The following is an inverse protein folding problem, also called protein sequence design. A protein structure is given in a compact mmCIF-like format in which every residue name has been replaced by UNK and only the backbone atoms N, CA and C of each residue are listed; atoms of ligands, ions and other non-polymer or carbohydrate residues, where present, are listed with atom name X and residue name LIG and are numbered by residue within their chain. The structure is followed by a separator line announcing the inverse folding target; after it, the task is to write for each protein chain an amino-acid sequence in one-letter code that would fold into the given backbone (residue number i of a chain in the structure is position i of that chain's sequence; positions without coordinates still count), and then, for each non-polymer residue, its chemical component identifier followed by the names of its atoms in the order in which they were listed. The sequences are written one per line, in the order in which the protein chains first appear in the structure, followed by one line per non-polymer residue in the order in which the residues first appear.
data_IF_932133366036
#
_entry.id   IF_932133366036
#
_cell.length_a   1.000
_cell.length_b   1.000
_cell.length_c   1.000
_cell.angle_alpha   90.00
_cell.angle_beta   90.00
_cell.angle_gamma   90.00
#
_symmetry.space_group_name_H-M   'P 1'
#
loop_
_entity.id
_entity.type
_entity.pdbx_description
1 polymer ?
#
# COMPACT_ATOMS: atom_id res chain seq x y z
N UNK A 1 -12.82 22.84 -20.04
CA UNK A 1 -12.17 21.76 -20.64
C UNK A 1 -13.84 21.29 -21.64
N UNK A 2 -13.90 20.64 -22.45
CA UNK A 2 -15.40 20.01 -22.95
C UNK A 2 -16.14 19.45 -21.77
N UNK A 3 -15.90 19.13 -20.62
CA UNK A 3 -16.33 18.20 -19.75
C UNK A 3 -16.98 19.09 -18.99
N UNK A 4 -15.97 19.92 -18.77
CA UNK A 4 -17.01 21.36 -17.79
C UNK A 4 -18.22 22.29 -18.12
N UNK A 5 -18.07 21.88 -19.83
CA UNK A 5 -19.29 23.18 -20.49
C UNK A 5 -21.04 21.66 -20.20
N UNK A 6 -20.44 20.92 -19.89
CA UNK A 6 -21.49 19.96 -20.58
C UNK A 6 -22.69 20.26 -19.05
N UNK A 7 -22.65 20.73 -18.20
CA UNK A 7 -23.71 20.74 -17.07
C UNK A 7 -24.04 19.86 -16.07
N UNK A 8 -22.89 18.75 -16.42
CA UNK A 8 -22.99 17.67 -15.72
C UNK A 8 -22.68 17.56 -14.38
N UNK A 9 -23.89 16.46 -13.35
CA UNK A 9 -23.76 16.63 -12.27
C UNK A 9 -22.13 16.21 -11.71
N UNK A 10 -21.56 17.45 -10.52
CA UNK A 10 -20.38 16.77 -10.21
C UNK A 10 -19.85 15.90 -10.04
N UNK A 11 -20.61 14.70 -9.73
CA UNK A 11 -19.82 13.82 -9.13
C UNK A 11 -19.85 12.91 -10.91
N UNK A 12 -20.57 12.55 -11.66
CA UNK A 12 -20.62 12.38 -13.41
C UNK A 12 -19.57 13.04 -13.62
N UNK A 13 -19.13 14.16 -13.40
CA UNK A 13 -18.22 14.46 -14.40
C UNK A 13 -16.71 14.55 -13.80
N UNK A 14 -16.52 14.03 -12.62
CA UNK A 14 -15.55 13.55 -11.60
C UNK A 14 -14.93 12.41 -12.32
N UNK A 15 -16.09 11.05 -12.14
CA UNK A 15 -15.90 9.95 -13.16
C UNK A 15 -15.50 9.88 -14.29
N UNK A 16 -16.02 10.83 -15.24
CA UNK A 16 -15.71 10.92 -16.55
C UNK A 16 -14.32 11.73 -16.70
N UNK A 17 -13.81 12.47 -15.59
CA UNK A 17 -12.22 12.68 -16.05
C UNK A 17 -11.76 12.12 -15.46
N UNK A 18 -12.01 10.94 -15.01
CA UNK A 18 -10.80 9.81 -14.01
C UNK A 18 -10.94 8.88 -15.24
N UNK A 19 -11.96 8.84 -15.83
CA UNK A 19 -11.75 7.66 -16.94
C UNK A 19 -11.44 8.18 -18.20
N UNK A 20 -11.56 9.22 -18.34
CA UNK A 20 -10.81 10.23 -19.51
C UNK A 20 -9.04 10.33 -19.71
N UNK A 21 -8.82 10.43 -18.47
CA UNK A 21 -7.90 10.40 -18.04
C UNK A 21 -6.63 9.07 -18.29
N UNK A 22 -7.49 7.99 -17.85
CA UNK A 22 -6.85 6.79 -18.48
C UNK A 22 -7.12 6.27 -19.44
N UNK A 23 -8.03 6.30 -20.20
CA UNK A 23 -8.09 6.43 -21.63
C UNK A 23 -7.25 7.11 -22.67
N UNK A 24 -7.11 8.49 -22.20
CA UNK A 24 -5.71 9.27 -22.99
C UNK A 24 -4.60 8.96 -22.63
N UNK A 25 -4.27 8.10 -21.57
CA UNK A 25 -2.69 7.79 -20.70
C UNK A 25 -1.73 9.00 -19.84
N UNK A 26 -3.02 10.11 -19.91
CA UNK A 26 -2.38 11.03 -18.86
C UNK A 26 -2.17 10.93 -17.36
N UNK A 27 -0.85 10.64 -17.27
CA UNK A 27 -0.52 10.11 -15.69
C UNK A 27 -1.01 10.94 -14.18
N UNK A 28 -2.32 11.99 -15.09
CA UNK A 28 -2.24 12.84 -13.88
C UNK A 28 -3.70 12.87 -13.34
N UNK A 29 -3.80 12.74 -11.84
CA UNK A 29 -5.34 13.17 -11.68
C UNK A 29 -5.97 14.75 -12.02
N UNK A 30 -7.29 14.63 -12.70
CA UNK A 30 -7.59 15.84 -12.90
C UNK A 30 -8.45 16.28 -11.37
N UNK A 31 -8.35 15.69 -10.53
CA UNK A 31 -9.12 16.10 -9.26
C UNK A 31 -8.06 16.77 -8.50
N UNK A 32 -7.17 16.63 -8.17
CA UNK A 32 -5.87 17.29 -7.35
C UNK A 32 -4.38 17.27 -7.90
N UNK A 33 -4.75 17.19 -9.30
CA UNK A 33 -3.39 17.50 -10.09
C UNK A 33 -2.31 16.74 -9.34
N UNK A 34 -2.38 15.71 -8.84
CA UNK A 34 -1.05 14.73 -8.93
C UNK A 34 -0.87 14.27 -9.99
N UNK A 35 0.35 14.25 -9.80
CA UNK A 35 1.00 12.80 -11.42
C UNK A 35 1.52 11.79 -10.58
N UNK A 36 0.80 11.00 -10.89
CA UNK A 36 1.05 9.41 -11.06
C UNK A 36 1.48 8.15 -12.29
N UNK A 37 2.35 7.72 -11.40
CA UNK A 37 3.02 6.88 -12.90
C UNK A 37 2.91 5.20 -12.25
N UNK A 38 2.37 4.42 -12.92
CA UNK A 38 2.07 2.98 -12.33
C UNK A 38 2.91 1.91 -13.38
N UNK A 39 4.14 1.29 -13.13
CA UNK A 39 4.63 0.48 -14.00
C UNK A 39 4.71 -1.41 -13.48
N UNK A 40 4.40 -2.10 -14.09
CA UNK A 40 4.46 -3.58 -13.53
C UNK A 40 6.07 -3.82 -14.16
N UNK A 41 7.00 -4.29 -13.26
CA UNK A 41 8.32 -4.70 -14.30
C UNK A 41 8.35 -6.21 -14.55
N UNK A 42 7.89 -6.90 -13.47
CA UNK A 42 7.85 -8.09 -13.61
C UNK A 42 6.49 -8.75 -13.41
N UNK A 43 6.02 -10.28 -13.66
CA UNK A 43 5.51 -11.18 -12.64
C UNK A 43 5.77 -12.75 -12.80
N UNK A 44 5.88 -12.93 -11.42
CA UNK A 44 6.47 -14.30 -11.44
C UNK A 44 4.91 -15.21 -10.87
N UNK A 45 4.63 -15.74 -11.21
CA UNK A 45 3.66 -16.89 -11.32
C UNK A 45 3.77 -17.99 -10.07
N UNK A 46 3.01 -18.02 -9.20
CA UNK A 46 2.63 -18.94 -8.18
C UNK A 46 1.89 -19.20 -7.56
N UNK A 47 1.58 -19.54 -6.10
CA UNK A 47 0.73 -19.99 -4.95
C UNK A 47 0.93 -18.59 -4.56
N UNK A 48 1.71 -17.71 -4.37
CA UNK A 48 1.37 -16.57 -4.03
C UNK A 48 2.50 -15.65 -4.94
N UNK A 49 1.87 -15.22 -6.08
CA UNK A 49 2.19 -14.66 -7.22
C UNK A 49 3.01 -13.13 -6.78
N UNK A 50 4.33 -13.36 -7.43
CA UNK A 50 5.21 -12.27 -7.30
C UNK A 50 5.37 -10.92 -8.19
N UNK A 51 4.75 -9.98 -7.67
CA UNK A 51 4.15 -8.81 -8.92
C UNK A 51 4.80 -7.80 -8.56
N UNK A 52 6.05 -7.12 -8.87
CA UNK A 52 6.96 -6.02 -8.94
C UNK A 52 6.26 -4.79 -10.16
N UNK A 53 5.50 -4.38 -9.19
CA UNK A 53 5.00 -3.11 -9.54
C UNK A 53 5.99 -1.96 -8.55
N UNK A 54 6.00 -0.63 -9.82
CA UNK A 54 6.71 0.30 -9.14
C UNK A 54 5.24 1.98 -9.70
N UNK A 55 5.09 2.34 -8.33
CA UNK A 55 4.42 3.54 -8.26
C UNK A 55 4.99 4.82 -7.90
N UNK A 56 5.18 6.01 -9.09
CA UNK A 56 5.01 7.29 -8.59
C UNK A 56 4.14 8.50 -8.19
N UNK A 57 4.43 8.80 -7.47
CA UNK A 57 3.67 9.93 -6.95
C UNK A 57 4.19 11.26 -6.61
N UNK A 58 3.65 12.27 -7.70
CA UNK A 58 4.51 13.64 -7.36
C UNK A 58 4.42 14.52 -6.08
N UNK A 59 3.79 14.01 -5.16
CA UNK A 59 2.89 14.61 -4.14
C UNK A 59 3.46 13.36 -2.87
N UNK A 60 4.26 12.25 -2.61
CA UNK A 60 3.83 11.57 -1.45
C UNK A 60 5.17 11.63 -0.83
N UNK A 61 6.76 12.97 -1.35
CA UNK A 61 7.17 13.62 -0.16
C UNK A 61 7.88 12.60 0.51
N UNK A 62 7.98 11.18 0.33
CA UNK A 62 8.83 10.20 0.44
C UNK A 62 10.54 9.75 -0.26
N UNK A 63 11.65 9.47 0.44
CA UNK A 63 12.61 9.17 0.15
C UNK A 63 12.49 7.51 0.08
N UNK A 64 11.94 6.68 -0.61
CA UNK A 64 12.25 5.12 -0.72
C UNK A 64 13.75 4.43 -1.30
N UNK A 65 13.62 3.13 -1.35
CA UNK A 65 14.66 2.48 -2.08
C UNK A 65 14.81 2.79 -3.58
N UNK A 66 13.76 3.16 -4.20
CA UNK A 66 13.73 3.33 -5.66
C UNK A 66 14.17 4.94 -5.67
N UNK A 67 14.22 5.75 -4.87
CA UNK A 67 14.22 6.80 -4.95
C UNK A 67 12.79 7.79 -4.31
N UNK A 68 13.23 9.22 -4.27
CA UNK A 68 12.17 10.40 -3.93
C UNK A 68 10.60 9.94 -4.95
N UNK A 69 9.85 9.82 -3.79
CA UNK A 69 8.26 9.95 -4.49
C UNK A 69 7.90 8.32 -5.24
N UNK A 70 9.23 7.60 -5.32
CA UNK A 70 9.08 6.20 -5.81
C UNK A 70 8.46 5.04 -5.12
N UNK A 71 7.27 4.28 -5.06
CA UNK A 71 6.77 2.95 -3.82
C UNK A 71 6.93 1.84 -4.97
N UNK A 72 7.23 0.30 -4.57
CA UNK A 72 6.80 -0.43 -4.87
C UNK A 72 6.07 -1.36 -4.16
N UNK A 73 5.53 -2.44 -5.05
CA UNK A 73 4.51 -3.48 -4.04
C UNK A 73 4.81 -4.56 -2.53
N UNK A 74 5.89 -4.02 -2.32
CA UNK A 74 6.38 -4.53 -1.30
C UNK A 74 6.89 -3.65 -0.65
N UNK A 75 7.03 -2.48 -0.59
CA UNK A 75 6.68 -1.07 0.52
C UNK A 75 6.07 -0.96 1.52
N UNK A 76 5.64 -2.29 2.11
CA UNK A 76 4.69 -2.41 3.30
C UNK A 76 5.35 -2.05 4.70
N UNK A 77 4.97 -1.52 5.50
CA UNK A 77 5.59 -1.53 6.54
C UNK A 77 4.11 -0.76 7.80
N UNK A 78 4.71 -0.89 9.06
CA UNK A 78 4.15 -0.59 10.09
C UNK A 78 4.83 0.48 11.16
N UNK A 79 4.18 1.38 11.51
CA UNK A 79 5.26 2.22 12.36
C UNK A 79 4.14 2.50 13.63
N UNK A 80 4.82 2.28 14.85
CA UNK A 80 4.36 2.96 16.11
C UNK A 80 4.02 4.42 15.88
N UNK A 81 2.62 4.43 16.47
CA UNK A 81 2.73 6.30 16.77
C UNK A 81 2.98 7.13 18.18
N UNK A 82 2.65 7.91 18.83
CA UNK A 82 2.55 8.20 20.24
C UNK A 82 1.42 7.55 20.61
N UNK A 83 0.65 7.20 21.76
CA UNK A 83 -0.28 6.66 22.52
C UNK A 83 -0.20 5.07 22.41
N UNK A 84 0.78 4.48 21.87
CA UNK A 84 0.31 3.21 21.23
C UNK A 84 -0.56 2.71 20.05
N UNK A 85 -0.83 4.11 18.95
CA UNK A 85 -1.37 3.62 17.99
C UNK A 85 -0.49 3.18 17.03
N UNK A 86 -0.71 2.57 15.62
CA UNK A 86 0.07 2.45 14.70
C UNK A 86 -0.21 2.95 13.29
N UNK A 87 0.67 3.46 12.14
CA UNK A 87 -0.08 3.39 11.26
C UNK A 87 0.39 2.58 10.15
N UNK A 88 0.10 1.94 9.29
CA UNK A 88 0.36 1.13 8.09
C UNK A 88 0.39 1.90 6.95
N UNK A 89 1.48 1.31 6.15
CA UNK A 89 2.24 2.20 4.79
C UNK A 89 1.85 1.07 3.92
N UNK A 90 0.75 1.87 2.84
CA UNK A 90 0.53 0.61 2.33
C UNK A 90 1.71 0.72 0.95
N UNK A 91 1.43 -0.37 -0.14
CA UNK A 91 1.79 -0.25 -1.33
C UNK A 91 2.17 1.12 -2.17
N UNK A 92 1.17 1.72 -2.45
CA UNK A 92 1.05 3.11 -2.79
C UNK A 92 1.83 3.95 -2.43
N UNK A 93 2.19 4.06 -0.85
CA UNK A 93 2.52 4.99 -0.15
C UNK A 93 1.39 5.50 0.74
N UNK A 94 0.35 5.12 0.22
CA UNK A 94 -0.94 5.93 1.54
C UNK A 94 -0.77 5.08 2.80
N UNK A 95 -1.56 6.11 3.86
CA UNK A 95 -1.03 5.56 5.21
C UNK A 95 -2.60 5.51 5.92
N UNK A 96 -2.58 4.10 6.83
CA UNK A 96 -3.95 3.55 7.38
C UNK A 96 -3.44 3.38 8.66
N UNK A 97 -4.64 4.09 9.94
CA UNK A 97 -4.45 4.49 11.23
C UNK A 97 -4.98 2.62 11.95
N UNK A 98 -3.71 2.18 12.33
CA UNK A 98 -4.73 0.90 13.49
C UNK A 98 -5.07 1.12 14.58
N UNK A 99 -5.87 0.84 15.06
CA UNK A 99 -6.55 1.26 16.73
C UNK A 99 -5.64 0.13 17.76
N UNK A 100 -5.11 0.52 19.22
CA UNK A 100 -4.52 -0.42 19.57
C UNK A 100 -5.31 -1.66 20.27
N UNK A 101 -4.76 -2.61 19.82
CA UNK A 101 -5.00 -4.01 20.05
C UNK A 101 -4.57 -4.56 20.91
N UNK A 102 -4.80 -5.29 21.64
CA UNK A 102 -4.59 -6.37 22.61
C UNK A 102 -4.04 -7.69 22.21
N UNK A 103 -3.12 -8.10 23.10
CA UNK A 103 -2.81 -9.60 22.62
C UNK A 103 -3.97 -10.36 22.72
N UNK A 104 -4.02 -11.18 21.51
CA UNK A 104 -4.83 -12.31 20.20
C UNK A 104 -6.02 -11.27 20.28
N UNK A 105 -6.35 -9.98 20.24
CA UNK A 105 -7.51 -9.01 19.94
C UNK A 105 -6.75 -9.12 18.25
N UNK A 106 -8.38 -8.90 17.60
CA UNK A 106 -8.67 -8.54 16.27
C UNK A 106 -9.34 -7.50 15.67
N UNK A 107 -8.64 -6.64 14.80
CA UNK A 107 -9.88 -5.69 14.19
C UNK A 107 -9.85 -5.95 12.55
N UNK A 108 -10.80 -5.56 11.97
CA UNK A 108 -11.27 -5.47 10.51
C UNK A 108 -11.44 -4.14 10.17
N UNK A 109 -10.60 -3.85 9.27
CA UNK A 109 -10.86 -2.67 8.53
C UNK A 109 -11.38 -2.74 7.67
N UNK A 110 -12.97 -2.04 7.76
CA UNK A 110 -13.93 -2.57 6.45
C UNK A 110 -13.75 -1.63 4.94
N UNK A 111 -12.99 -0.84 5.06
CA UNK A 111 -12.24 0.28 4.08
C UNK A 111 -11.36 -0.43 3.31
N UNK A 112 -10.39 -0.89 4.03
CA UNK A 112 -9.31 -1.33 3.13
C UNK A 112 -9.44 -2.63 3.11
N UNK A 113 -10.37 -3.23 3.80
CA UNK A 113 -10.86 -4.87 3.89
C UNK A 113 -9.09 -6.07 4.27
N UNK A 114 -9.10 -5.59 5.15
CA UNK A 114 -7.84 -5.57 5.83
C UNK A 114 -8.25 -6.46 7.16
N UNK A 115 -8.06 -7.18 7.60
CA UNK A 115 -8.03 -7.96 8.98
C UNK A 115 -6.17 -7.67 9.77
N UNK A 116 -6.42 -7.04 10.91
CA UNK A 116 -4.97 -7.05 11.66
C UNK A 116 -5.58 -7.67 13.05
N UNK A 117 -4.59 -8.56 13.23
CA UNK A 117 -4.28 -8.99 14.76
C UNK A 117 -3.04 -8.81 15.36
N UNK A 118 -3.20 -9.05 16.91
CA UNK A 118 -1.83 -9.02 17.53
C UNK A 118 -1.70 -10.01 18.11
N UNK A 119 -0.62 -11.09 17.67
CA UNK A 119 -0.66 -12.17 18.22
C UNK A 119 0.96 -12.00 19.40
N UNK A 120 1.46 -13.14 19.30
CA UNK A 120 2.78 -12.93 20.59
C UNK A 120 4.19 -12.63 19.53
N UNK A 121 3.75 -12.59 18.28
CA UNK A 121 4.80 -12.48 17.45
C UNK A 121 5.03 -10.76 16.61
N UNK A 122 4.08 -10.26 17.14
CA UNK A 122 3.42 -8.50 16.59
C UNK A 122 2.13 -8.47 16.01
N UNK A 123 2.32 -7.70 15.26
CA UNK A 123 1.00 -7.51 14.21
C UNK A 123 1.23 -8.46 12.89
N UNK A 124 0.07 -8.94 12.83
CA UNK A 124 -0.02 -10.15 11.55
C UNK A 124 -1.30 -9.13 10.57
N UNK A 125 -1.64 -8.72 9.89
CA UNK A 125 -2.22 -8.65 8.36
C UNK A 125 -3.09 -9.70 7.07
N UNK A 126 -4.27 -9.61 7.25
CA UNK A 126 -4.80 -10.71 6.46
C UNK A 126 -5.50 -9.79 5.63
N UNK A 127 -5.22 -10.26 4.07
CA UNK A 127 -5.71 -10.10 3.25
C UNK A 127 -7.44 -10.50 2.98
N UNK A 128 -8.10 -10.04 2.25
CA UNK A 128 -9.75 -10.68 1.74
C UNK A 128 -9.01 -11.93 1.35
N UNK A 129 -7.94 -12.38 0.15
CA UNK A 129 -7.79 -13.56 -0.28
C UNK A 129 -7.19 -14.71 1.03
N UNK A 130 -6.94 -14.15 1.82
CA UNK A 130 -6.24 -14.66 3.13
C UNK A 130 -4.99 -14.83 3.02
N UNK A 131 -4.26 -14.02 2.42
CA UNK A 131 -2.51 -14.08 2.10
C UNK A 131 -2.51 -13.39 3.71
N UNK A 132 -1.69 -13.62 4.61
CA UNK A 132 -0.92 -13.56 5.82
C UNK A 132 0.05 -12.48 5.48
N UNK A 133 0.29 -11.09 6.40
CA UNK A 133 1.94 -10.36 6.00
C UNK A 133 2.38 -9.95 7.18
N UNK A 134 3.39 -10.87 7.47
CA UNK A 134 4.27 -10.33 8.71
C UNK A 134 5.34 -9.27 8.75
N UNK A 135 4.95 -8.16 9.52
CA UNK A 135 6.32 -7.49 10.04
C UNK A 135 7.14 -7.11 11.24
N UNK A 136 8.19 -8.12 11.16
CA UNK A 136 8.90 -8.08 11.74
C UNK A 136 10.75 -7.85 11.27
N UNK A 137 10.54 -7.62 9.55
CA UNK A 137 11.58 -6.64 9.37
C UNK A 137 12.31 -5.42 9.91
N UNK A 138 13.36 -5.16 9.12
CA UNK A 138 14.27 -4.10 9.91
C UNK A 138 13.45 -2.71 9.82
N UNK A 139 13.58 -1.91 10.74
CA UNK A 139 13.24 -0.72 10.78
C UNK A 139 13.84 -0.32 9.40
N UNK A 140 12.86 0.70 8.63
CA UNK A 140 13.48 2.03 7.49
C UNK A 140 13.93 3.47 8.37
N UNK A 141 14.83 4.34 7.22
CA UNK A 141 14.90 5.55 7.81
C UNK A 141 13.88 6.34 8.12
N UNK A 142 12.82 6.02 7.85
CA UNK A 142 10.76 6.86 8.17
C UNK A 142 10.32 5.86 9.85
N UNK A 143 11.03 4.99 10.70
CA UNK A 143 10.36 4.40 11.20
C UNK A 143 9.60 2.85 11.57
N UNK A 144 9.36 2.95 9.77
CA UNK A 144 8.40 1.72 9.34
C UNK A 144 9.25 0.47 9.69
N UNK A 145 8.36 -0.26 10.37
CA UNK A 145 8.90 -1.80 10.37
C UNK A 145 8.40 -2.40 9.35
N UNK A 146 9.37 -3.17 8.34
CA UNK A 146 9.35 -3.34 7.20
C UNK A 146 8.30 -5.22 6.99
N UNK A 147 7.91 -5.41 6.00
CA UNK A 147 7.08 -6.98 5.54
C UNK A 147 8.51 -7.82 5.55
N UNK A 148 8.78 -8.49 6.41
CA UNK A 148 9.22 -9.37 6.29
C UNK A 148 8.63 -10.77 5.42
N UNK A 149 7.41 -10.98 5.59
CA UNK A 149 7.28 -12.39 5.07
C UNK A 149 5.28 -12.23 4.39
N UNK A 150 5.46 -12.63 3.65
CA UNK A 150 4.03 -12.82 3.66
C UNK A 150 3.69 -14.52 2.91
N UNK A 151 2.31 -15.69 3.66
CA UNK A 151 1.93 -16.83 3.57
C UNK A 151 0.74 -16.77 3.68
N UNK A 152 0.20 -18.44 3.16
CA UNK A 152 -1.23 -18.82 2.93
C UNK A 152 -1.08 -19.52 3.73
N UNK A 153 -2.57 -20.09 3.61
CA UNK A 153 -3.11 -20.85 5.13
C UNK A 153 -2.44 -22.15 4.59
N UNK A 154 -2.38 -22.29 3.50
CA UNK A 154 -1.48 -23.84 3.12
C UNK A 154 -0.29 -24.06 3.42
N UNK A 155 0.51 -22.85 3.78
CA UNK A 155 1.75 -22.72 3.84
C UNK A 155 2.86 -22.44 3.30
N UNK A 156 2.05 -21.87 1.50
CA UNK A 156 3.26 -21.29 1.20
C UNK A 156 3.92 -19.90 1.65
N UNK A 157 4.86 -19.49 1.05
CA UNK A 157 5.85 -18.35 1.74
C UNK A 157 6.56 -17.91 0.83
N UNK A 158 6.33 -15.93 0.94
CA UNK A 158 7.92 -15.47 0.61
C UNK A 158 7.94 -14.81 1.96
N UNK A 159 9.76 -14.81 1.31
CA UNK A 159 10.35 -14.29 2.64
C UNK A 159 10.89 -12.77 1.97
N UNK A 160 11.36 -11.56 2.86
CA UNK A 160 11.85 -10.76 2.15
C UNK A 160 13.37 -10.44 3.02
N UNK A 161 14.62 -10.96 2.54
CA UNK A 161 15.79 -10.37 3.01
C UNK A 161 15.77 -8.78 2.79
N UNK A 162 16.42 -7.88 4.04
CA UNK A 162 16.93 -6.76 3.75
C UNK A 162 18.67 -6.34 3.44
N UNK A 163 19.43 -6.10 2.91
CA UNK A 163 20.48 -5.57 2.68
C UNK A 163 20.80 -4.63 3.97
N UNK A 164 22.09 -5.01 4.75
CA UNK A 164 22.21 -3.87 5.90
C UNK A 164 22.81 -2.53 4.64
N UNK A 165 22.19 -1.77 5.19
CA UNK A 165 22.54 -0.29 4.65
C UNK A 165 21.28 0.29 3.41
N UNK A 166 20.33 -0.21 3.57
CA UNK A 166 19.39 0.76 2.64
C UNK A 166 18.52 1.44 3.52
#
# INVERSE_FOLDING_TARGET
GLIDKAGLNPRLARILKKTACIIFGEPVDAATGRVYHTNVDFELPGPIPVVWKRTYYSDAAMDGPLGYNWHHSYNLGIRQLEEGAFAFRHADGRESFLPVLKLGESHFDRREQLAWTLDGWGYLLTDIRGLQYRFDGPENRSGYRMVSGISTKDGFRLRFEYASGG
#
